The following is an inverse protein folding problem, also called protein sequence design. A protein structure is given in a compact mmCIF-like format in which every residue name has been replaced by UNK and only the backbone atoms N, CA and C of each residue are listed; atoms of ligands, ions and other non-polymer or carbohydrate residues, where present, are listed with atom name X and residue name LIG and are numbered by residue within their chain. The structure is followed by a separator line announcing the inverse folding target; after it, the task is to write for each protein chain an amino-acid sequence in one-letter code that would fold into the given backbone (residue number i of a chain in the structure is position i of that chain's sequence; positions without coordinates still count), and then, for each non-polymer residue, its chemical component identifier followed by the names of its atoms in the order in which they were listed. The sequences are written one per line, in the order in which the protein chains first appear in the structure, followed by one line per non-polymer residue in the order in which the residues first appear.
data_IF_035643648213
#
_entry.id   IF_035643648213
#
_cell.length_a   1.000
_cell.length_b   1.000
_cell.length_c   1.000
_cell.angle_alpha   90.00
_cell.angle_beta   90.00
_cell.angle_gamma   90.00
#
_symmetry.space_group_name_H-M   'P 1'
#
loop_
_entity.id
_entity.type
_entity.pdbx_description
1 polymer ?
#
# COMPACT_ATOMS: atom_id res chain seq x y z
N UNK A 1 -8.32 -7.30 -4.84
CA UNK A 1 -8.32 -6.29 -3.94
C UNK A 1 -6.83 -5.75 -3.44
N UNK A 2 -6.60 -4.37 -2.98
CA UNK A 2 -5.58 -4.25 -3.34
C UNK A 2 -4.87 -4.70 -1.54
N UNK A 3 -3.19 -5.19 -1.79
CA UNK A 3 -2.62 -5.66 -0.76
C UNK A 3 -2.94 -5.31 0.72
N UNK A 4 -3.08 -4.02 1.11
CA UNK A 4 -3.58 -3.80 2.33
C UNK A 4 -4.58 -4.16 3.05
N UNK A 5 -5.47 -4.70 2.15
CA UNK A 5 -6.52 -4.64 2.70
C UNK A 5 -6.69 -6.10 2.90
N UNK A 6 -6.09 -6.61 1.75
CA UNK A 6 -5.79 -8.48 1.96
C UNK A 6 -4.73 -8.70 3.44
N UNK A 7 -3.96 -8.14 3.43
CA UNK A 7 -3.44 -8.15 4.95
C UNK A 7 -4.01 -7.67 5.82
N UNK A 8 -5.39 -6.92 6.05
CA UNK A 8 -6.30 -6.65 7.27
C UNK A 8 -6.42 -7.62 7.83
N UNK A 9 -7.63 -8.08 6.26
CA UNK A 9 -8.61 -9.21 6.76
C UNK A 9 -8.04 -10.29 7.37
N UNK A 10 -6.61 -10.61 6.49
CA UNK A 10 -5.76 -11.89 7.13
C UNK A 10 -5.46 -11.58 8.79
N UNK A 11 -4.78 -10.31 9.22
CA UNK A 11 -5.02 -9.95 10.88
C UNK A 11 -6.29 -9.47 11.31
N UNK A 12 -7.06 -9.44 10.26
CA UNK A 12 -8.79 -9.56 11.48
C UNK A 12 -9.39 -10.58 11.76
N UNK A 13 -9.15 -11.72 10.46
CA UNK A 13 -9.44 -13.04 10.96
C UNK A 13 -8.74 -14.18 12.57
N UNK A 14 -7.64 -13.53 12.42
CA UNK A 14 -6.70 -14.27 13.41
C UNK A 14 -7.20 -13.57 14.66
N UNK A 15 -7.78 -12.35 14.73
CA UNK A 15 -8.42 -11.84 16.21
C UNK A 15 -10.11 -12.69 16.50
N UNK A 16 -10.15 -13.67 15.68
CA UNK A 16 -11.73 -14.04 15.83
C UNK A 16 -11.35 -15.72 16.12
N UNK A 17 -12.77 -16.84 16.27
CA UNK A 17 -12.83 -17.58 16.81
C UNK A 17 -12.09 -18.69 15.68
N UNK A 18 -12.03 -18.44 14.32
CA UNK A 18 -11.52 -19.22 13.31
C UNK A 18 -10.46 -18.64 12.22
N UNK A 19 -9.27 -18.60 12.79
CA UNK A 19 -8.55 -17.49 12.24
C UNK A 19 -8.03 -18.57 10.74
N UNK A 20 -7.91 -17.64 9.67
CA UNK A 20 -7.03 -18.20 8.81
C UNK A 20 -5.33 -18.96 9.34
N UNK A 21 -5.03 -19.77 9.09
CA UNK A 21 -3.39 -20.25 8.71
C UNK A 21 -2.36 -19.74 7.92
N UNK A 22 -2.90 -19.02 6.86
CA UNK A 22 -2.00 -18.13 6.34
C UNK A 22 -2.79 -17.33 5.28
N UNK A 23 -2.05 -16.54 4.60
CA UNK A 23 -2.83 -15.62 3.34
C UNK A 23 -1.53 -16.04 2.38
N UNK A 24 -2.76 -15.97 1.39
CA UNK A 24 -1.87 -15.85 -0.04
C UNK A 24 -2.47 -14.86 -0.78
N UNK A 25 -1.45 -13.94 -1.76
CA UNK A 25 -1.40 -12.96 -2.69
C UNK A 25 -1.03 -13.41 -3.45
N UNK A 26 -1.62 -12.67 -4.76
CA UNK A 26 -1.19 -12.68 -6.37
C UNK A 26 -0.82 -11.43 -6.84
N UNK A 27 0.26 -11.52 -6.71
CA UNK A 27 0.52 -9.99 -7.80
C UNK A 27 2.14 -10.08 -7.79
N UNK A 28 2.41 -9.14 -9.30
CA UNK A 28 3.89 -8.88 -9.58
C UNK A 28 4.37 -7.46 -9.01
N UNK A 29 3.01 -7.05 -8.35
CA UNK A 29 3.48 -5.38 -7.49
C UNK A 29 3.83 -4.47 -8.80
N UNK A 30 4.90 -4.06 -8.94
CA UNK A 30 5.35 -2.77 -9.94
C UNK A 30 5.67 -3.35 -11.04
N UNK A 31 6.08 -4.46 -11.30
CA UNK A 31 6.64 -5.20 -12.41
C UNK A 31 6.04 -5.40 -13.55
N UNK A 32 6.42 -4.79 -14.88
CA UNK A 32 5.35 -4.91 -16.54
C UNK A 32 4.87 -6.04 -16.09
N UNK A 33 3.30 -5.88 -16.70
CA UNK A 33 1.66 -6.75 -17.05
C UNK A 33 2.55 -8.28 -17.19
N UNK A 34 2.95 -8.79 -18.05
CA UNK A 34 3.44 -9.77 -18.27
C UNK A 34 3.83 -10.79 -16.86
N UNK A 35 4.82 -10.12 -15.87
CA UNK A 35 4.71 -10.99 -14.60
C UNK A 35 3.88 -11.19 -13.78
N UNK A 36 3.75 -12.14 -13.04
CA UNK A 36 3.02 -12.23 -11.86
C UNK A 36 3.69 -13.01 -10.44
N UNK A 37 2.90 -13.26 -9.52
CA UNK A 37 3.82 -13.92 -8.34
C UNK A 37 2.86 -14.07 -7.44
N UNK A 38 3.41 -14.87 -6.45
CA UNK A 38 3.13 -15.15 -5.26
C UNK A 38 3.58 -14.71 -3.85
N UNK A 39 3.05 -14.17 -3.03
CA UNK A 39 3.04 -13.79 -1.62
C UNK A 39 2.58 -14.23 -0.52
N UNK A 40 3.20 -15.15 0.02
CA UNK A 40 2.83 -15.67 1.48
C UNK A 40 2.49 -14.41 2.86
N UNK A 41 1.59 -14.72 3.56
CA UNK A 41 0.91 -14.01 4.66
C UNK A 41 1.51 -14.98 5.64
N UNK A 42 1.45 -14.75 7.32
CA UNK A 42 1.56 -15.10 8.40
C UNK A 42 -0.27 -14.90 8.61
N UNK A 43 -0.67 -15.48 9.53
CA UNK A 43 -2.34 -14.84 10.21
C UNK A 43 -2.07 -14.02 10.76
N UNK A 44 -1.56 -13.31 11.38
CA UNK A 44 -1.76 -11.84 11.43
C UNK A 44 -0.98 -10.98 10.37
N UNK A 45 -1.52 -11.26 9.20
CA UNK A 45 -1.29 -10.42 8.00
C UNK A 45 0.31 -10.04 7.72
N UNK A 46 1.61 -10.52 8.50
CA UNK A 46 2.62 -10.12 8.22
C UNK A 46 3.51 -10.83 6.85
N UNK A 47 4.20 -10.10 5.97
CA UNK A 47 5.34 -10.82 4.98
C UNK A 47 6.05 -12.24 5.63
N UNK A 48 5.87 -12.92 4.97
CA UNK A 48 6.80 -14.70 4.93
C UNK A 48 8.06 -13.39 4.53
N UNK A 49 8.92 -13.77 5.80
CA UNK A 49 10.69 -13.98 4.97
C UNK A 49 11.46 -14.85 4.86
N UNK A 50 11.65 -15.10 6.31
CA UNK A 50 12.39 -16.71 6.24
C UNK A 50 11.89 -17.64 5.67
N UNK A 51 10.82 -17.81 5.71
CA UNK A 51 9.44 -18.75 5.38
C UNK A 51 9.29 -19.38 3.77
N UNK A 52 10.07 -18.47 3.04
CA UNK A 52 10.04 -17.91 1.69
C UNK A 52 11.20 -18.91 1.14
N UNK A 53 12.24 -19.01 1.62
CA UNK A 53 13.56 -19.97 1.38
C UNK A 53 12.99 -21.47 1.51
N UNK A 54 11.90 -21.74 2.86
CA UNK A 54 11.32 -23.16 2.60
C UNK A 54 10.56 -23.35 1.81
N UNK A 55 9.30 -22.54 1.39
CA UNK A 55 8.34 -22.65 0.54
C UNK A 55 9.43 -22.32 -0.49
N UNK A 56 10.32 -22.22 -1.35
CA UNK A 56 11.27 -22.13 -2.36
C UNK A 56 11.80 -23.21 -2.86
N UNK A 57 12.66 -24.07 -1.70
CA UNK A 57 12.93 -25.29 -1.69
C UNK A 57 11.87 -26.29 -1.64
N UNK A 58 10.45 -26.68 -1.11
CA UNK A 58 9.49 -27.11 -1.01
C UNK A 58 9.12 -27.24 -1.99
N UNK A 59 8.86 -26.29 -3.14
CA UNK A 59 8.65 -25.99 -4.84
C UNK A 59 9.52 -26.61 -6.10
N UNK A 60 11.09 -26.87 -5.40
CA UNK A 60 11.88 -27.16 -6.20
C UNK A 60 12.21 -28.58 -6.11
N UNK A 61 11.98 -29.03 -4.50
CA UNK A 61 12.76 -30.36 -4.51
C UNK A 61 11.47 -31.38 -3.98
N UNK A 62 10.27 -31.08 -3.61
CA UNK A 62 9.51 -32.01 -3.25
C UNK A 62 8.56 -32.08 -4.10
N UNK A 63 7.84 -33.33 -4.65
CA UNK A 63 6.92 -33.41 -5.34
C UNK A 63 5.30 -33.28 -4.61
N UNK A 64 4.34 -33.14 -5.64
CA UNK A 64 3.21 -32.22 -4.80
C UNK A 64 2.44 -33.37 -4.42
N UNK A 65 2.16 -33.78 -3.41
CA UNK A 65 1.38 -35.31 -2.54
C UNK A 65 -0.35 -34.49 -3.09
N UNK A 66 -0.94 -35.56 -4.19
CA UNK A 66 -1.91 -35.88 -4.01
C UNK A 66 -3.14 -35.99 -2.59
N UNK A 67 -3.83 -34.67 -2.02
CA UNK A 67 -4.66 -35.15 -1.14
C UNK A 67 -6.31 -35.60 -1.33
N UNK A 68 -6.52 -36.97 -0.65
CA UNK A 68 -7.88 -37.98 -1.31
C UNK A 68 -8.67 -36.89 -0.87
N UNK A 69 -8.90 -36.07 0.18
CA UNK A 69 -9.79 -35.15 0.09
C UNK A 69 -9.76 -33.84 -0.54
N UNK A 70 -10.77 -32.70 -0.90
CA UNK A 70 -10.78 -31.52 -1.31
C UNK A 70 -11.32 -30.60 -0.53
N UNK A 71 -10.67 -29.40 -0.48
CA UNK A 71 -11.46 -28.68 0.58
C UNK A 71 -12.36 -27.59 -0.02
N UNK A 72 -13.00 -26.84 1.35
CA UNK A 72 -14.36 -26.28 0.86
C UNK A 72 -13.79 -24.84 0.31
N UNK A 73 -13.92 -24.30 -0.90
CA UNK A 73 -14.14 -22.84 -1.16
C UNK A 73 -14.95 -22.15 -0.78
N UNK A 74 -14.88 -20.95 -0.31
CA UNK A 74 -15.91 -20.20 0.30
C UNK A 74 -15.59 -18.95 -0.19
N UNK A 75 -16.12 -18.37 -0.96
CA UNK A 75 -15.73 -16.84 -1.33
C UNK A 75 -16.62 -15.39 -0.71
N UNK A 76 -15.96 -15.24 -0.52
CA UNK A 76 -16.50 -13.36 0.15
C UNK A 76 -16.52 -12.81 -0.35
N UNK A 77 -17.55 -12.00 0.05
CA UNK A 77 -17.66 -10.96 -0.76
C UNK A 77 -16.80 -9.28 -0.53
N UNK A 78 -16.10 -9.15 -1.71
CA UNK A 78 -15.45 -7.81 -2.13
C UNK A 78 -16.00 -6.69 -1.37
N UNK A 79 -16.88 -6.48 -1.71
CA UNK A 79 -17.64 -4.90 -1.07
C UNK A 79 -17.97 -5.09 0.02
N UNK A 80 -18.34 -6.01 0.95
CA UNK A 80 -18.18 -6.61 2.51
C UNK A 80 -16.46 -5.98 3.33
N UNK A 81 -15.62 -6.61 2.20
CA UNK A 81 -14.51 -6.40 2.93
C UNK A 81 -13.28 -4.52 2.77
N UNK A 82 -14.09 -4.48 1.68
CA UNK A 82 -13.76 -2.96 1.37
C UNK A 82 -14.17 -2.05 2.15
N UNK A 83 -15.23 -2.21 2.48
CA UNK A 83 -16.30 -1.26 4.02
C UNK A 83 -15.97 -1.37 4.96
N UNK A 84 -15.61 -2.87 5.23
CA UNK A 84 -14.69 -4.04 6.63
C UNK A 84 -13.52 -2.46 6.81
N UNK A 85 -12.75 -2.57 5.90
CA UNK A 85 -11.14 -1.59 5.89
C UNK A 85 -11.75 -0.34 5.89
N UNK A 86 -12.10 0.25 4.46
CA UNK A 86 -12.60 1.44 5.20
C UNK A 86 -13.22 2.40 6.23
N UNK A 87 -13.84 1.18 7.25
CA UNK A 87 -14.33 1.80 8.69
C UNK A 87 -13.36 1.35 9.64
N UNK A 88 -12.06 0.39 9.05
CA UNK A 88 -10.89 0.37 9.66
C UNK A 88 -10.65 2.07 10.04
N UNK A 89 -9.76 2.02 8.69
CA UNK A 89 -9.38 3.07 8.25
C UNK A 89 -9.62 4.67 9.18
N UNK A 90 -10.64 4.83 8.68
CA UNK A 90 -12.09 5.69 9.29
C UNK A 90 -11.69 5.80 10.92
N UNK A 91 -12.09 4.95 11.61
CA UNK A 91 -11.49 4.93 12.92
C UNK A 91 -10.47 5.03 13.49
N UNK A 92 -9.42 5.29 12.70
CA UNK A 92 -8.09 5.66 12.81
C UNK A 92 -7.69 7.02 12.93
N UNK A 93 -8.14 7.82 11.40
CA UNK A 93 -8.02 8.81 11.23
C UNK A 93 -8.66 9.56 11.42
N UNK A 94 -8.59 10.93 11.61
CA UNK A 94 -9.18 12.27 11.56
C UNK A 94 -10.03 12.54 10.23
N UNK A 95 -10.68 13.72 10.47
CA UNK A 95 -11.39 14.65 9.29
C UNK A 95 -10.40 14.90 8.56
N UNK A 96 -10.85 15.04 7.19
CA UNK A 96 -9.74 15.90 6.10
C UNK A 96 -10.68 16.39 5.32
N UNK A 97 -11.54 17.12 5.46
CA UNK A 97 -12.86 18.32 5.11
C UNK A 97 -11.70 19.46 4.59
N UNK A 98 -12.18 19.75 3.39
CA UNK A 98 -11.75 21.02 2.84
C UNK A 98 -10.46 20.94 1.98
N UNK A 99 -9.68 19.58 1.82
CA UNK A 99 -8.72 19.23 1.31
C UNK A 99 -9.15 18.57 -0.08
N UNK A 100 -7.82 19.01 -1.17
CA UNK A 100 -8.37 18.96 -2.63
C UNK A 100 -7.25 17.63 -3.21
N UNK A 101 -7.47 16.67 -3.53
CA UNK A 101 -6.21 15.67 -3.73
C UNK A 101 -6.63 14.96 -5.18
N UNK A 102 -5.30 15.59 -6.22
CA UNK A 102 -4.95 14.25 -7.28
C UNK A 102 -4.64 12.96 -7.14
N UNK A 103 -5.24 11.95 -7.13
CA UNK A 103 -4.93 10.49 -7.31
C UNK A 103 -5.02 9.97 -8.66
N UNK A 104 -3.33 9.13 -8.88
CA UNK A 104 -3.22 8.00 -9.67
C UNK A 104 -3.06 6.89 -9.49
N UNK A 105 -4.23 6.15 -9.06
CA UNK A 105 -4.13 4.78 -8.65
C UNK A 105 -3.52 3.69 -9.89
N UNK A 106 -3.16 4.28 -11.25
CA UNK A 106 -2.45 3.56 -12.20
C UNK A 106 -2.99 2.79 -13.03
N UNK A 107 -4.05 2.65 -12.63
CA UNK A 107 -5.07 1.48 -13.26
C UNK A 107 -4.98 0.69 -12.38
N UNK A 108 -4.33 0.38 -11.36
CA UNK A 108 -3.90 -0.82 -10.47
C UNK A 108 -4.97 -1.11 -9.34
N UNK A 109 -5.41 -2.29 -9.36
CA UNK A 109 -6.34 -2.54 -8.49
C UNK A 109 -6.49 -1.24 -6.65
N UNK A 110 -6.13 -0.02 -6.93
CA UNK A 110 -6.14 0.93 -5.68
C UNK A 110 -7.61 1.68 -6.72
N UNK A 111 -7.68 1.09 -8.10
CA UNK A 111 -8.69 2.36 -8.41
C UNK A 111 -9.93 1.78 -7.94
N UNK A 112 -10.36 0.59 -7.63
CA UNK A 112 -11.46 -0.02 -6.53
C UNK A 112 -11.93 0.91 -5.40
N UNK A 113 -11.02 1.14 -4.65
CA UNK A 113 -11.24 2.26 -3.10
C UNK A 113 -10.65 3.32 -3.05
N UNK A 114 -9.41 3.37 -3.84
CA UNK A 114 -8.48 4.78 -3.11
C UNK A 114 -9.59 6.09 -3.02
N UNK A 115 -10.43 6.14 -4.40
CA UNK A 115 -10.84 7.85 -4.59
C UNK A 115 -11.85 7.57 -3.57
N UNK A 116 -13.20 6.77 -3.40
CA UNK A 116 -14.24 6.70 -2.72
C UNK A 116 -13.51 6.36 -1.38
N UNK A 117 -12.23 6.34 -0.92
CA UNK A 117 -12.23 6.45 0.42
C UNK A 117 -11.59 7.45 1.08
N UNK A 118 -10.99 8.45 0.02
CA UNK A 118 -10.50 9.89 0.10
C UNK A 118 -11.87 10.65 0.37
N UNK A 119 -12.90 10.41 -0.97
CA UNK A 119 -13.99 11.35 -0.19
C UNK A 119 -14.70 11.26 1.18
N UNK A 120 -14.93 10.02 1.30
CA UNK A 120 -15.04 9.62 2.89
C UNK A 120 -14.65 10.16 3.73
N UNK A 121 -13.58 10.71 3.72
CA UNK A 121 -12.91 11.54 4.74
C UNK A 121 -13.32 12.86 4.33
N UNK A 122 -14.19 13.17 3.58
CA UNK A 122 -14.50 14.50 3.05
C UNK A 122 -13.76 15.33 1.78
N UNK A 123 -12.54 14.40 1.47
CA UNK A 123 -11.71 15.37 0.70
C UNK A 123 -12.36 15.60 -1.14
N UNK A 124 -12.07 16.50 -1.77
CA UNK A 124 -12.17 16.81 -2.91
C UNK A 124 -11.60 16.31 -3.66
N UNK A 125 -11.47 14.82 -4.59
CA UNK A 125 -10.94 14.41 -5.21
C UNK A 125 -11.06 14.57 -6.71
N UNK A 126 -9.16 14.24 -7.61
CA UNK A 126 -9.44 14.75 -8.91
C UNK A 126 -9.08 13.40 -9.24
N UNK A 127 -9.45 12.31 -9.57
CA UNK A 127 -8.65 10.81 -10.06
C UNK A 127 -8.74 10.35 -11.67
N UNK A 128 -7.60 9.96 -12.05
CA UNK A 128 -7.10 10.12 -13.75
C UNK A 128 -6.43 8.55 -13.37
N UNK A 129 -7.01 7.60 -14.34
CA UNK A 129 -6.24 6.00 -14.61
C UNK A 129 -7.33 5.25 -13.79
N UNK A 130 -8.30 5.72 -13.56
CA UNK A 130 -9.03 5.01 -12.38
C UNK A 130 -10.36 4.01 -12.32
N UNK A 131 -9.33 3.14 -13.46
CA UNK A 131 -10.38 1.82 -14.14
C UNK A 131 -9.35 0.62 -14.10
N UNK A 132 -9.51 -0.10 -13.24
CA UNK A 132 -8.34 -1.66 -13.37
C UNK A 132 -8.15 -1.86 -14.35
N UNK A 133 -6.99 -2.19 -14.87
CA UNK A 133 -6.55 -3.04 -16.31
C UNK A 133 -5.02 -3.13 -15.68
N UNK A 134 -4.86 -4.99 -15.95
CA UNK A 134 -3.74 -5.43 -16.33
C UNK A 134 -2.85 -5.35 -17.26
N UNK A 135 -3.04 -4.47 -17.95
CA UNK A 135 -2.23 -3.92 -19.10
C UNK A 135 -1.18 -2.99 -19.24
N UNK A 136 -2.02 -2.13 -17.90
CA UNK A 136 -1.66 -0.68 -17.22
C UNK A 136 -1.09 0.41 -18.58
N UNK A 137 -2.07 0.58 -19.57
CA UNK A 137 -2.47 1.83 -20.11
C UNK A 137 -1.68 2.37 -20.91
N UNK A 138 -1.79 3.45 -19.40
CA UNK A 138 -1.48 5.09 -19.49
C UNK A 138 -0.30 4.94 -19.17
N UNK A 139 -0.06 4.16 -18.07
CA UNK A 139 1.61 4.53 -17.49
C UNK A 139 1.94 2.92 -16.62
N UNK A 140 3.33 2.67 -16.99
CA UNK A 140 3.84 1.40 -16.01
C UNK A 140 3.24 1.31 -14.71
N UNK A 141 3.34 0.40 -14.14
CA UNK A 141 2.95 -0.17 -12.65
C UNK A 141 3.57 0.31 -11.39
N UNK A 142 4.55 0.99 -11.87
CA UNK A 142 5.61 1.54 -11.10
C UNK A 142 5.27 3.06 -10.78
N UNK A 143 4.89 3.74 -10.16
CA UNK A 143 4.88 5.28 -9.78
C UNK A 143 6.01 5.74 -9.57
N UNK A 144 7.30 5.56 -10.58
CA UNK A 144 8.40 6.25 -10.64
C UNK A 144 8.19 7.86 -11.00
N UNK A 145 8.87 9.04 -10.65
CA UNK A 145 8.76 10.00 -11.01
C UNK A 145 8.29 10.33 -12.66
N UNK A 146 9.27 9.85 -13.07
CA UNK A 146 9.59 9.60 -14.63
C UNK A 146 8.02 9.05 -15.55
N UNK A 147 7.38 8.52 -14.46
CA UNK A 147 5.89 7.56 -15.13
C UNK A 147 4.61 8.82 -14.93
N UNK A 148 5.02 9.48 -13.75
CA UNK A 148 3.90 10.71 -13.42
C UNK A 148 3.72 11.71 -14.22
N UNK A 149 3.88 11.98 -15.46
CA UNK A 149 4.09 12.99 -16.33
C UNK A 149 1.89 13.68 -16.30
N UNK A 150 1.48 13.10 -16.29
CA UNK A 150 -0.20 13.43 -16.49
C UNK A 150 -0.29 13.45 -15.18
N UNK A 151 0.08 12.94 -14.31
CA UNK A 151 -0.61 13.41 -12.64
C UNK A 151 0.13 14.95 -12.28
N UNK A 152 1.85 15.02 -13.21
CA UNK A 152 2.31 16.44 -12.56
C UNK A 152 1.39 17.53 -13.35
N UNK A 153 0.89 16.71 -14.40
CA UNK A 153 0.59 18.22 -15.12
C UNK A 153 -0.70 18.63 -14.58
N UNK A 154 -1.61 17.45 -14.25
CA UNK A 154 -2.76 17.96 -13.56
C UNK A 154 -2.79 18.65 -12.25
N UNK A 155 -1.72 18.32 -11.43
CA UNK A 155 -1.31 18.93 -10.31
C UNK A 155 -0.66 20.11 -10.65
N UNK A 156 -0.18 20.78 -11.52
CA UNK A 156 0.12 21.96 -12.17
C UNK A 156 -1.08 22.56 -12.76
N UNK A 157 -1.78 21.98 -13.04
CA UNK A 157 -3.25 22.92 -13.80
C UNK A 157 -4.45 23.46 -12.82
N UNK A 158 -4.19 22.50 -11.74
CA UNK A 158 -5.49 23.06 -10.72
C UNK A 158 -4.76 23.22 -9.33
N UNK A 159 -5.51 23.74 -8.50
CA UNK A 159 -4.92 23.77 -7.33
C UNK A 159 -5.02 22.63 -6.31
N UNK A 160 -4.69 21.77 -5.81
CA UNK A 160 -4.37 20.69 -5.52
C UNK A 160 -3.51 21.03 -3.83
N UNK A 161 -3.70 20.38 -2.67
CA UNK A 161 -3.11 20.80 -1.32
C UNK A 161 -2.04 19.78 -1.86
N UNK A 162 -2.13 18.06 -2.27
CA UNK A 162 -1.19 17.50 -2.78
C UNK A 162 -1.48 16.77 -3.77
N UNK A 163 -0.73 15.89 -4.88
CA UNK A 163 -1.51 14.42 -5.18
C UNK A 163 -0.23 13.09 -5.01
N UNK A 164 -1.13 12.09 -5.10
CA UNK A 164 -0.61 11.03 -4.87
C UNK A 164 -0.80 9.66 -5.98
N UNK A 165 0.12 9.08 -6.65
CA UNK A 165 0.08 7.86 -7.07
C UNK A 165 0.58 6.69 -6.45
N UNK A 166 -0.23 5.77 -6.99
CA UNK A 166 -0.21 3.84 -6.12
C UNK A 166 0.44 3.24 -7.40
N UNK A 167 1.38 2.08 -7.14
CA UNK A 167 1.33 1.33 -7.73
C UNK A 167 0.62 -0.04 -8.13
N UNK A 168 0.74 -1.45 -8.87
CA UNK A 168 -0.19 -1.90 -9.34
C UNK A 168 -1.16 -2.65 -7.80
N UNK A 169 -0.74 -2.80 -6.54
CA UNK A 169 -0.65 -3.43 -5.90
C UNK A 169 -1.73 -2.72 -4.77
N UNK A 170 -1.43 -1.00 -4.79
CA UNK A 170 -1.55 -0.45 -3.83
C UNK A 170 -0.63 -0.34 -2.58
N UNK A 171 0.75 -1.02 -2.38
CA UNK A 171 1.14 -0.78 -1.33
C UNK A 171 2.01 0.22 -1.55
N UNK A 172 2.61 0.59 -2.11
CA UNK A 172 3.36 1.76 -2.27
C UNK A 172 2.72 3.44 -2.51
N UNK A 173 3.13 4.68 -2.42
CA UNK A 173 2.73 5.37 -3.07
C UNK A 173 4.25 6.26 -3.25
N UNK A 174 3.60 7.46 -4.08
CA UNK A 174 4.25 8.92 -4.60
C UNK A 174 3.52 9.78 -4.60
N UNK A 175 4.66 11.11 -3.38
CA UNK A 175 3.49 12.20 -3.19
C UNK A 175 4.18 13.82 -4.42
N UNK A 176 3.29 14.19 -5.06
CA UNK A 176 3.69 15.33 -5.25
C UNK A 176 3.33 16.59 -4.06
N UNK A 177 3.62 17.12 -4.11
CA UNK A 177 3.59 18.67 -3.60
C UNK A 177 2.86 19.74 -4.23
N UNK A 178 1.96 20.40 -3.96
CA UNK A 178 0.94 21.82 -4.42
C UNK A 178 1.54 22.06 -5.45
N UNK A 179 3.39 21.87 -5.96
CA UNK A 179 3.51 22.38 -6.94
C UNK A 179 3.63 21.38 -8.09
N UNK A 180 3.13 20.53 -8.04
CA UNK A 180 3.37 18.95 -8.71
C UNK A 180 4.92 18.27 -8.69
N UNK A 181 5.58 19.10 -7.71
CA UNK A 181 6.57 18.26 -7.74
C UNK A 181 7.03 17.04 -6.78
N UNK A 182 7.73 15.91 -7.33
CA UNK A 182 7.26 15.01 -6.35
C UNK A 182 8.10 14.87 -5.44
N UNK A 183 7.90 14.57 -4.28
CA UNK A 183 8.33 14.30 -2.56
C UNK A 183 9.06 13.30 -2.31
N UNK A 184 10.36 13.28 -1.68
CA UNK A 184 10.75 12.07 -2.00
C UNK A 184 10.45 11.26 -0.61
N UNK A 185 10.64 9.71 -0.63
CA UNK A 185 10.05 8.99 0.73
C UNK A 185 10.59 9.83 2.14
N UNK A 186 11.83 9.53 2.09
CA UNK A 186 12.50 10.25 3.19
C UNK A 186 11.73 11.25 4.04
N UNK A 187 11.37 12.60 2.86
CA UNK A 187 10.68 13.81 3.33
C UNK A 187 9.23 13.34 4.09
N UNK A 188 8.34 12.62 3.50
CA UNK A 188 6.93 11.80 3.58
C UNK A 188 7.85 10.87 4.96
N UNK A 189 8.77 10.09 5.17
CA UNK A 189 8.98 9.62 6.60
C UNK A 189 8.98 10.45 7.95
N UNK A 190 10.03 11.30 7.37
CA UNK A 190 10.26 12.84 8.35
C UNK A 190 8.86 13.17 9.05
N UNK A 191 7.88 13.26 8.08
CA UNK A 191 6.53 14.53 8.51
C UNK A 191 5.76 13.12 9.08
N UNK A 192 5.75 11.93 8.77
CA UNK A 192 4.70 10.88 9.62
C UNK A 192 5.68 10.61 10.91
N UNK A 193 6.98 10.49 10.96
CA UNK A 193 8.05 10.35 12.23
C UNK A 193 6.99 11.69 13.24
N UNK A 194 7.49 12.74 13.02
CA UNK A 194 7.01 14.26 13.63
C UNK A 194 5.58 13.92 14.30
N UNK A 195 4.82 13.00 13.36
CA UNK A 195 2.99 12.99 14.07
C UNK A 195 3.14 11.57 15.34
N UNK A 196 3.86 10.90 14.75
CA UNK A 196 3.77 9.84 15.42
C UNK A 196 4.90 9.64 16.76
N UNK A 197 6.06 10.51 16.64
CA UNK A 197 6.82 10.55 18.12
C UNK A 197 6.06 10.83 19.25
N UNK A 198 6.44 10.37 20.58
CA UNK A 198 5.78 10.55 21.46
C UNK A 198 7.16 10.35 22.57
N UNK A 199 7.92 10.83 23.77
CA UNK A 199 8.78 10.48 24.74
C UNK A 199 8.54 8.85 25.08
N UNK A 200 7.72 8.38 25.42
CA UNK A 200 7.85 7.39 25.46
C UNK A 200 7.90 5.54 24.17
N UNK A 201 8.10 6.61 22.86
CA UNK A 201 7.72 5.89 21.69
C UNK A 201 8.31 6.66 20.27
N UNK A 202 10.03 7.12 20.35
CA UNK A 202 10.61 7.69 19.79
C UNK A 202 11.43 7.22 18.76
N UNK A 203 11.45 5.78 19.06
CA UNK A 203 12.84 5.20 17.97
C UNK A 203 12.27 5.00 16.54
N UNK A 204 13.05 5.18 15.73
CA UNK A 204 12.67 5.38 14.10
C UNK A 204 13.98 4.09 13.65
N UNK A 205 13.15 3.48 13.21
CA UNK A 205 13.59 2.42 12.34
C UNK A 205 13.88 2.47 10.69
N UNK A 206 14.87 2.65 10.55
CA UNK A 206 15.43 2.99 8.68
C UNK A 206 16.23 2.16 8.17
N UNK A 207 15.93 1.40 6.86
CA UNK A 207 16.56 0.75 5.95
C UNK A 207 17.87 0.92 5.40
N UNK A 208 19.00 0.35 5.12
CA UNK A 208 20.53 0.87 4.58
C UNK A 208 19.96 1.87 3.01
N UNK A 209 19.16 1.63 2.26
CA UNK A 209 18.66 1.92 1.33
C UNK A 209 18.19 3.60 1.49
N UNK A 210 17.57 4.51 2.78
CA UNK A 210 17.34 5.52 2.65
C UNK A 210 18.57 6.33 2.80
N UNK A 211 18.04 7.93 2.51
CA UNK A 211 18.78 8.33 2.83
C UNK A 211 19.67 8.98 3.91
N UNK A 212 20.90 9.48 4.19
CA UNK A 212 21.61 10.30 5.16
C UNK A 212 20.85 11.26 5.69
N UNK A 213 20.02 11.75 5.38
CA UNK A 213 18.87 12.94 5.85
C UNK A 213 18.32 12.87 6.84
N UNK A 214 18.00 11.49 7.15
CA UNK A 214 17.11 10.91 8.61
C UNK A 214 18.36 11.25 9.49
N UNK A 215 19.08 10.93 9.82
CA UNK A 215 20.17 11.40 10.85
C UNK A 215 20.58 12.71 11.25
N UNK A 216 19.87 13.65 10.23
CA UNK A 216 20.17 15.16 10.92
C UNK A 216 18.61 15.19 11.01
N UNK A 217 17.77 14.83 10.83
CA UNK A 217 16.19 15.43 10.94
C UNK A 217 15.32 14.51 12.02
N UNK A 218 15.82 13.64 12.06
CA UNK A 218 14.87 12.87 13.07
C UNK A 218 15.56 13.19 14.55
N UNK A 219 16.26 13.35 14.92
CA UNK A 219 16.78 13.76 16.38
C UNK A 219 16.58 15.10 16.52
N UNK A 220 16.42 16.00 15.67
CA UNK A 220 15.53 17.63 15.38
C UNK A 220 13.81 17.61 15.77
N UNK A 221 13.56 16.28 15.67
CA UNK A 221 12.19 16.25 15.91
C UNK A 221 11.68 15.28 17.15
N UNK A 222 12.54 15.24 17.74
CA UNK A 222 12.97 13.81 19.01
C UNK A 222 13.01 12.86 19.11
N UNK A 223 13.71 12.51 17.82
CA UNK A 223 13.61 11.22 17.61
C UNK A 223 14.69 10.40 17.72
N UNK A 224 14.96 9.08 17.82
CA UNK A 224 16.24 8.29 17.87
C UNK A 224 16.11 7.50 16.85
N UNK A 225 16.99 7.30 15.54
CA UNK A 225 17.51 7.07 14.58
C UNK A 225 18.49 5.68 14.55
N UNK A 226 17.28 3.96 14.27
CA UNK A 226 18.32 2.96 14.26
C UNK A 226 18.17 2.82 12.79
N UNK A 227 19.69 2.45 12.24
CA UNK A 227 19.76 1.34 10.70
C UNK A 227 19.57 0.35 11.07
#
# INVERSE_FOLDING_TARGET
VPIPIANYCTWKASLGDDPYIAGVYITASHNPAEYNGIRFRHPDGAGYTEGNIEIKRMFFEEEAKEHSESGKINILSTDEKLNDYTNFVMSKMGNLDGMRIAIDPGNGVGSIIIDELFQKFGVETSCINNVPDGSFPNRPSEPAPKNLGELISLARKDNFDFSVAYDGDADRCVFLDDKGNPVSPEKIGIIVARSLITPESNKILAGVPCSMILEDEIPKIGGELIW
#
